data_IF_077238006985
#
_entry.id   IF_077238006985
#
_cell.length_a   1.000
_cell.length_b   1.000
_cell.length_c   1.000
_cell.angle_alpha   90.00
_cell.angle_beta   90.00
_cell.angle_gamma   90.00
#
_symmetry.space_group_name_H-M   'P 1'
#
loop_
_entity.id
_entity.type
_entity.pdbx_description
1 polymer ?
#
# COMPACT_ATOMS: atom_id res chain seq x y z
N UNK A 1 3.88 7.75 -12.15
CA UNK A 1 2.81 6.89 -11.67
C UNK A 1 1.29 6.71 -11.77
N UNK A 2 0.80 8.42 -11.71
CA UNK A 2 -0.47 9.35 -12.17
C UNK A 2 -1.15 8.03 -13.31
N UNK A 3 -0.51 7.98 -13.97
CA UNK A 3 -1.37 8.63 -15.48
C UNK A 3 -1.89 6.86 -15.85
N UNK A 4 -0.23 5.89 -15.38
CA UNK A 4 -0.34 5.12 -16.18
C UNK A 4 -1.32 3.81 -16.09
N UNK A 5 -1.50 2.57 -16.87
CA UNK A 5 -2.41 1.40 -16.58
C UNK A 5 -1.44 0.65 -15.36
N UNK A 6 0.09 0.57 -15.40
CA UNK A 6 0.73 -0.53 -15.02
C UNK A 6 -0.29 -1.03 -13.19
N UNK A 7 -0.28 -1.93 -13.14
CA UNK A 7 -1.45 -2.21 -11.36
C UNK A 7 -0.44 -1.91 -10.54
N UNK A 8 -0.43 -1.72 -9.30
CA UNK A 8 -0.29 -0.98 -8.38
C UNK A 8 -0.61 -1.42 -6.82
N UNK A 9 -0.04 -2.34 -6.18
CA UNK A 9 -0.64 -2.45 -4.77
C UNK A 9 -0.01 -1.46 -3.94
N UNK A 10 -0.79 -0.24 -3.17
CA UNK A 10 -0.40 0.56 -2.50
C UNK A 10 -1.07 -0.29 -1.23
N UNK A 11 0.29 -0.70 0.17
CA UNK A 11 0.19 -0.94 1.18
C UNK A 11 0.61 0.18 2.38
N UNK A 12 -0.73 0.95 2.68
CA UNK A 12 -1.00 1.75 4.05
C UNK A 12 -0.54 1.04 5.01
N UNK A 13 -0.03 2.00 5.86
CA UNK A 13 0.30 1.98 7.28
C UNK A 13 -0.63 2.94 8.51
N UNK A 14 -1.26 2.68 9.38
CA UNK A 14 -1.34 3.31 10.18
C UNK A 14 -1.39 2.81 11.88
N UNK A 15 -0.27 3.85 12.55
CA UNK A 15 -0.35 5.42 12.56
C UNK A 15 0.40 5.94 10.76
N UNK A 16 1.30 4.66 10.42
CA UNK A 16 2.44 5.28 9.52
C UNK A 16 3.36 6.41 10.16
N UNK A 17 3.56 6.77 8.70
CA UNK A 17 5.66 7.80 9.31
C UNK A 17 5.03 8.57 8.26
N UNK A 18 5.88 8.26 7.33
CA UNK A 18 6.18 8.94 5.79
C UNK A 18 5.18 9.05 4.65
N UNK A 19 4.30 7.84 4.93
CA UNK A 19 3.05 8.13 3.94
C UNK A 19 1.91 8.27 4.29
N UNK A 20 1.28 9.64 5.37
CA UNK A 20 0.76 9.93 5.79
C UNK A 20 0.12 11.25 5.38
N UNK A 21 -1.18 12.26 5.55
CA UNK A 21 -1.33 13.51 5.87
C UNK A 21 -1.56 13.29 3.73
N UNK A 22 -1.20 14.63 3.34
CA UNK A 22 -1.15 15.31 1.93
C UNK A 22 -0.71 13.71 0.68
N UNK A 23 0.99 13.22 1.77
CA UNK A 23 1.31 12.10 0.68
C UNK A 23 1.02 10.75 0.65
N UNK A 24 0.10 10.66 1.70
CA UNK A 24 -1.16 9.49 1.36
C UNK A 24 -1.85 9.84 0.48
N UNK A 25 -2.34 10.59 0.29
CA UNK A 25 -3.50 11.40 -0.40
C UNK A 25 -2.92 11.08 -1.92
N UNK A 26 -1.78 12.31 -2.23
CA UNK A 26 -1.30 12.13 -3.44
C UNK A 26 -1.05 10.54 -3.98
N UNK A 27 -0.62 9.81 -3.19
CA UNK A 27 -0.33 8.46 -3.71
C UNK A 27 -2.15 7.21 -4.41
N UNK A 28 -2.69 7.83 -3.00
CA UNK A 28 -4.34 7.54 -3.46
C UNK A 28 -5.03 7.77 -4.98
N UNK A 29 -4.36 9.11 -5.59
CA UNK A 29 -4.41 9.40 -6.86
C UNK A 29 -3.96 8.46 -8.07
N UNK A 30 -3.30 7.71 -7.83
CA UNK A 30 -2.14 7.07 -8.98
C UNK A 30 -3.79 6.24 -9.28
N UNK A 31 -3.79 6.09 -11.12
CA UNK A 31 -4.67 5.40 -12.08
C UNK A 31 -3.92 3.70 -10.92
N UNK A 32 -5.06 2.45 -11.32
CA UNK A 32 -4.91 1.06 -11.16
C UNK A 32 -4.48 1.05 -10.13
N UNK A 33 -4.79 1.07 -9.01
CA UNK A 33 -4.25 0.92 -7.46
C UNK A 33 -4.80 0.17 -6.88
N UNK A 34 -4.69 -0.74 -6.11
CA UNK A 34 -5.19 -1.58 -5.28
C UNK A 34 -4.61 -1.13 -3.65
N UNK A 35 -5.17 -1.00 -2.66
CA UNK A 35 -5.05 -0.60 -1.49
C UNK A 35 -5.04 -1.14 -0.14
N UNK A 36 -4.25 -1.85 0.34
CA UNK A 36 -4.67 -2.22 1.78
C UNK A 36 -4.09 -1.28 3.11
N UNK A 37 -4.67 -1.33 3.97
CA UNK A 37 -4.21 -1.17 5.23
C UNK A 37 -3.95 -1.92 6.72
N UNK A 38 -2.40 -1.61 6.73
CA UNK A 38 -1.77 -2.70 8.18
C UNK A 38 -1.33 -1.96 9.33
N UNK A 39 -1.29 -2.57 10.52
CA UNK A 39 -0.67 -2.07 11.54
C UNK A 39 0.61 -1.66 11.36
N UNK A 40 1.37 -0.09 11.63
CA UNK A 40 2.47 -0.01 11.82
C UNK A 40 3.32 1.56 11.59
N UNK A 41 4.38 1.52 11.84
CA UNK A 41 4.67 3.32 11.85
C UNK A 41 5.97 3.17 10.43
N UNK A 42 6.67 3.16 10.52
CA UNK A 42 7.43 2.73 9.43
C UNK A 42 7.76 1.36 8.65
N UNK A 43 8.65 0.83 10.13
CA UNK A 43 9.20 -0.92 9.53
C UNK A 43 7.85 -1.74 9.54
N UNK A 44 6.69 -1.21 8.88
CA UNK A 44 5.48 -2.26 8.27
C UNK A 44 5.42 -3.85 8.36
N UNK A 45 6.84 -4.27 8.37
CA UNK A 45 7.35 -5.62 7.84
C UNK A 45 7.15 -6.43 9.48
N UNK A 46 7.72 -5.64 10.16
CA UNK A 46 8.16 -6.69 11.63
C UNK A 46 6.57 -6.32 12.35
N UNK A 47 6.11 -5.06 11.91
CA UNK A 47 4.63 -5.13 12.74
C UNK A 47 3.70 -6.07 12.06
N UNK A 48 3.57 -6.25 10.78
CA UNK A 48 2.55 -6.72 10.11
C UNK A 48 2.93 -7.79 9.14
N UNK A 49 4.30 -8.55 8.81
CA UNK A 49 4.59 -9.39 8.17
C UNK A 49 3.45 -10.00 7.59
N UNK A 50 2.29 -10.83 7.86
CA UNK A 50 1.37 -12.16 7.44
C UNK A 50 0.37 -10.94 6.46
N UNK A 51 -0.15 -10.03 6.82
CA UNK A 51 -0.51 -9.20 6.45
C UNK A 51 -0.61 -8.46 4.88
N UNK A 52 0.90 -7.68 4.93
CA UNK A 52 1.56 -7.64 4.04
C UNK A 52 1.68 -9.21 3.29
N UNK A 53 2.53 -10.13 3.25
CA UNK A 53 2.57 -11.36 2.58
C UNK A 53 1.23 -11.69 1.87
N UNK A 54 0.25 -12.04 2.25
CA UNK A 54 -1.03 -12.41 1.72
C UNK A 54 -1.92 -11.11 1.27
N UNK A 55 -1.81 -9.78 1.50
CA UNK A 55 -2.46 -8.84 0.43
C UNK A 55 -1.22 -8.80 -1.04
N UNK A 56 0.55 -9.09 -0.98
CA UNK A 56 0.73 -8.88 -1.89
C UNK A 56 0.44 -10.63 -2.77
N UNK A 57 0.27 -11.94 -2.31
CA UNK A 57 0.15 -12.81 -2.68
C UNK A 57 -1.45 -13.01 -3.63
N UNK A 58 -2.27 -12.05 -2.80
CA UNK A 58 -3.67 -11.91 -3.65
C UNK A 58 -3.18 -11.23 -4.63
N UNK A 59 -3.33 -9.77 -4.66
CA UNK A 59 -2.87 -9.08 -5.63
C UNK A 59 -2.16 -9.78 -7.23
N UNK A 60 -1.23 -10.36 -6.74
CA UNK A 60 -0.09 -10.51 -8.04
C UNK A 60 -1.37 -11.50 -8.54
N UNK A 61 -1.59 -12.65 -7.63
CA UNK A 61 -2.70 -13.73 -8.43
C UNK A 61 -3.92 -13.30 -9.35
N UNK A 62 -4.30 -12.02 -8.81
CA UNK A 62 -5.16 -11.29 -9.47
C UNK A 62 -4.89 -9.93 -10.77
N UNK A 63 -3.54 -10.21 -10.96
CA UNK A 63 -3.12 -9.23 -11.88
C UNK A 63 -3.40 -9.78 -13.14
#
# INVERSE_FOLDING_TARGET
MKTNNIPKLFINAEPGAINTGRIREFCRSWKNQTEVTVKGIHFIQEDSPDEIGKALSKWYKEL
#
